data_IF_276068626514
#
_entry.id   IF_276068626514
#
_cell.length_a   1.000
_cell.length_b   1.000
_cell.length_c   1.000
_cell.angle_alpha   90.00
_cell.angle_beta   90.00
_cell.angle_gamma   90.00
#
_symmetry.space_group_name_H-M   'P 1'
#
loop_
_entity.id
_entity.type
_entity.pdbx_description
1 polymer ?
#
# COMPACT_ATOMS: atom_id res chain seq x y z
N UNK A 1 -0.50 -6.94 -6.04
CA UNK A 1 -0.43 -7.87 -4.65
C UNK A 1 -0.13 -9.29 -4.42
N UNK A 2 1.32 -9.41 -3.54
CA UNK A 2 1.32 -11.06 -3.51
C UNK A 2 0.03 -11.65 -2.69
N UNK A 3 -0.40 -12.83 -2.72
CA UNK A 3 -1.54 -13.33 -1.74
C UNK A 3 -0.93 -13.15 -0.16
N UNK A 4 0.06 -12.93 0.01
CA UNK A 4 0.85 -12.95 1.38
C UNK A 4 0.11 -11.74 2.06
N UNK A 5 0.40 -10.65 1.40
CA UNK A 5 0.06 -9.47 1.59
C UNK A 5 -1.43 -9.38 1.78
N UNK A 6 -2.11 -9.74 0.43
CA UNK A 6 -3.74 -10.48 0.70
C UNK A 6 -4.28 -10.53 2.02
N UNK A 7 -3.71 -11.75 2.73
CA UNK A 7 -3.85 -12.26 3.64
C UNK A 7 -3.86 -11.38 5.02
N UNK A 8 -2.63 -10.49 5.11
CA UNK A 8 -2.50 -9.45 5.68
C UNK A 8 -4.18 -8.47 6.05
N UNK A 9 -4.29 -8.00 4.74
CA UNK A 9 -5.85 -7.21 4.58
C UNK A 9 -6.93 -7.23 5.20
N UNK A 10 -7.15 -9.18 4.95
CA UNK A 10 -8.24 -10.19 5.55
C UNK A 10 -8.51 -10.01 7.31
N UNK A 11 -6.85 -10.25 7.30
CA UNK A 11 -6.78 -10.02 8.89
C UNK A 11 -6.98 -9.29 9.51
N UNK A 12 -6.77 -7.67 8.81
CA UNK A 12 -6.87 -6.42 9.78
C UNK A 12 -5.70 -6.47 9.99
N UNK A 13 -4.30 -7.03 9.54
CA UNK A 13 -3.24 -6.63 10.29
C UNK A 13 -2.56 -5.56 9.06
N UNK A 14 -2.98 -5.50 8.01
CA UNK A 14 -2.35 -4.65 6.68
C UNK A 14 -3.54 -3.51 6.80
N UNK A 15 -3.61 -2.19 7.37
CA UNK A 15 -4.39 -1.30 7.14
C UNK A 15 -4.06 0.20 6.35
N UNK A 16 -2.39 -0.30 5.73
CA UNK A 16 -2.17 1.25 5.09
C UNK A 16 -1.67 0.77 4.23
N UNK A 17 -1.37 1.78 2.95
CA UNK A 17 -0.75 1.21 1.55
C UNK A 17 0.14 2.41 1.55
N UNK A 18 1.27 2.26 0.52
CA UNK A 18 1.32 3.78 -0.46
C UNK A 18 1.79 3.62 -1.71
N UNK A 19 2.33 4.46 -2.02
CA UNK A 19 2.88 4.56 -3.72
C UNK A 19 3.75 5.55 -3.83
N UNK A 20 4.67 5.81 -4.64
CA UNK A 20 5.10 7.13 -4.99
C UNK A 20 4.39 7.67 -5.88
N UNK A 21 4.49 8.77 -5.61
CA UNK A 21 3.19 9.71 -6.61
C UNK A 21 3.88 9.82 -7.77
N UNK A 22 4.64 10.10 -8.51
CA UNK A 22 5.18 10.69 -9.73
C UNK A 22 5.10 9.14 -10.32
N UNK A 23 5.01 7.91 -9.94
CA UNK A 23 4.94 6.77 -10.90
C UNK A 23 3.25 6.91 -10.90
N UNK A 24 2.42 7.45 -9.90
CA UNK A 24 0.73 7.36 -10.80
C UNK A 24 0.99 8.38 -11.68
N UNK A 25 1.01 9.43 -11.72
CA UNK A 25 1.48 10.51 -12.88
C UNK A 25 1.98 9.72 -13.98
N UNK A 26 3.03 8.97 -14.06
CA UNK A 26 3.74 8.46 -15.51
C UNK A 26 2.77 7.32 -16.02
N UNK A 27 2.22 6.36 -15.20
CA UNK A 27 1.35 5.15 -15.44
C UNK A 27 0.02 5.83 -15.83
N UNK A 28 -0.24 6.68 -15.40
CA UNK A 28 -1.47 7.54 -16.02
C UNK A 28 -2.84 7.45 -14.92
N UNK A 29 -2.47 6.34 -13.74
CA UNK A 29 -3.64 6.37 -12.67
C UNK A 29 -3.69 7.42 -12.31
N UNK A 30 -5.60 7.42 -11.60
CA UNK A 30 -6.29 8.52 -10.87
C UNK A 30 -5.89 7.69 -9.42
N UNK A 31 -5.88 9.05 -8.50
CA UNK A 31 -5.18 8.64 -7.30
C UNK A 31 -6.78 8.44 -6.59
N UNK A 32 -6.82 7.42 -5.46
CA UNK A 32 -8.06 7.11 -4.43
C UNK A 32 -8.20 8.47 -3.82
N UNK A 33 -9.40 8.55 -3.47
CA UNK A 33 -10.17 9.36 -2.82
C UNK A 33 -10.40 8.98 -1.28
N UNK A 34 -10.80 9.96 -0.26
CA UNK A 34 -11.24 9.40 0.64
C UNK A 34 -12.28 9.54 0.77
N UNK A 35 -12.95 7.94 1.29
CA UNK A 35 -14.22 7.39 1.30
C UNK A 35 -14.53 6.41 -0.13
N UNK A 36 -13.68 6.38 -0.95
CA UNK A 36 -13.37 5.49 -1.84
C UNK A 36 -13.49 4.11 -1.46
N UNK A 37 -13.87 3.07 -2.12
CA UNK A 37 -13.78 2.15 -2.01
C UNK A 37 -13.53 1.33 -2.72
N UNK A 38 -12.50 -0.03 -3.10
CA UNK A 38 -11.94 -0.78 -3.71
C UNK A 38 -12.47 -2.02 -3.58
N UNK A 39 -11.96 -3.08 -4.51
CA UNK A 39 -12.18 -4.51 -4.25
C UNK A 39 -10.86 -5.07 -4.52
N UNK A 40 -10.37 -5.77 -2.94
CA UNK A 40 -8.78 -6.61 -2.89
C UNK A 40 -9.40 -7.29 -4.04
N UNK A 41 -8.34 -8.10 -5.01
CA UNK A 41 -8.40 -9.22 -5.63
C UNK A 41 -7.51 -10.01 -5.21
N UNK A 42 -7.04 -11.15 -5.41
CA UNK A 42 -5.87 -12.44 -5.40
C UNK A 42 -5.60 -12.70 -6.50
N UNK A 43 -4.32 -13.03 -6.52
CA UNK A 43 -3.49 -13.10 -7.76
C UNK A 43 -4.01 -13.66 -8.85
N UNK A 44 -5.15 -14.67 -8.81
CA UNK A 44 -6.12 -14.83 -9.99
C UNK A 44 -7.21 -14.17 -10.31
N UNK A 45 -7.08 -13.17 -9.65
CA UNK A 45 -8.29 -12.24 -10.00
C UNK A 45 -9.77 -12.38 -9.54
N UNK A 46 -9.88 -13.31 -8.31
CA UNK A 46 -10.77 -13.42 -7.11
C UNK A 46 -11.19 -12.70 -6.18
N UNK A 47 -12.55 -12.16 -6.70
CA UNK A 47 -12.75 -11.11 -5.19
C UNK A 47 -12.58 -11.58 -3.80
N UNK A 48 -11.61 -10.80 -3.03
CA UNK A 48 -11.24 -11.16 -1.85
C UNK A 48 -12.54 -10.21 -0.60
N UNK A 49 -11.63 -9.11 -0.80
CA UNK A 49 -12.27 -8.09 -0.15
C UNK A 49 -13.01 -6.94 -0.60
N UNK A 50 -13.64 -5.76 0.46
CA UNK A 50 -13.96 -4.87 -0.25
C UNK A 50 -12.91 -3.90 0.98
N UNK A 51 -12.58 -3.33 0.33
CA UNK A 51 -12.07 -2.23 1.43
C UNK A 51 -12.32 -0.47 1.59
N UNK A 52 -12.82 0.37 2.30
CA UNK A 52 -12.83 1.64 2.34
C UNK A 52 -11.50 2.80 2.56
N UNK A 53 -11.39 3.52 1.44
CA UNK A 53 -10.21 4.65 2.02
C UNK A 53 -10.80 4.85 3.17
N UNK A 54 -10.04 5.62 4.58
CA UNK A 54 -10.23 5.98 5.48
C UNK A 54 -9.58 7.59 5.61
N UNK A 55 -8.52 7.48 5.06
CA UNK A 55 -7.33 8.80 5.00
C UNK A 55 -6.30 8.52 4.14
N UNK A 56 -5.85 9.67 3.14
CA UNK A 56 -5.13 9.84 2.18
C UNK A 56 -4.11 10.86 2.22
N UNK A 57 -2.81 10.56 2.38
CA UNK A 57 -2.10 11.80 3.03
C UNK A 57 -0.97 11.84 2.26
N UNK A 58 0.03 12.95 1.74
CA UNK A 58 1.04 13.07 1.06
C UNK A 58 1.65 13.58 1.24
N UNK A 59 3.10 12.64 1.60
CA UNK A 59 4.13 13.21 3.09
C UNK A 59 5.24 12.48 2.05
N UNK A 60 6.57 13.27 2.54
CA UNK A 60 7.68 12.70 1.81
C UNK A 60 7.99 11.56 2.19
N UNK A 61 8.68 10.53 2.03
CA UNK A 61 9.31 9.11 2.40
C UNK A 61 10.01 9.60 4.16
N UNK A 62 10.55 11.14 4.44
CA UNK A 62 11.15 11.14 5.81
C UNK A 62 10.11 11.43 6.60
N UNK A 63 8.82 11.80 6.03
CA UNK A 63 7.63 11.98 7.02
C UNK A 63 7.09 11.29 7.56
N UNK A 64 7.33 10.00 6.87
CA UNK A 64 6.41 8.76 7.62
C UNK A 64 6.41 8.68 8.91
N UNK A 65 5.11 8.34 9.70
CA UNK A 65 5.52 8.22 10.96
C UNK A 65 5.11 6.35 11.01
N UNK A 66 6.00 6.17 12.25
CA UNK A 66 5.78 4.61 12.88
C UNK A 66 4.50 4.08 12.91
N UNK A 67 3.72 5.00 13.18
CA UNK A 67 2.29 4.20 13.06
C UNK A 67 2.08 3.61 11.76
N UNK A 68 1.65 4.88 10.64
CA UNK A 68 1.73 4.39 9.31
C UNK A 68 2.65 2.92 8.59
N UNK A 69 3.85 3.09 9.35
CA UNK A 69 4.83 1.92 8.91
C UNK A 69 4.24 0.70 10.02
N UNK A 70 3.59 1.02 10.72
CA UNK A 70 2.52 -0.76 11.75
C UNK A 70 1.55 -0.71 10.50
N UNK A 71 0.86 0.07 9.84
CA UNK A 71 -0.23 0.24 9.33
C UNK A 71 0.25 -0.75 7.96
N UNK A 72 1.10 -0.68 7.64
CA UNK A 72 1.41 -1.80 6.61
C UNK A 72 1.49 -3.55 6.55
N UNK A 73 1.88 -3.48 8.02
CA UNK A 73 1.52 -4.80 8.64
C UNK A 73 2.91 -6.00 8.10
N UNK A 74 3.74 -5.76 7.58
CA UNK A 74 5.16 -6.40 7.25
C UNK A 74 6.17 -6.73 8.07
N UNK A 75 7.10 -7.58 7.81
CA UNK A 75 8.17 -7.70 9.25
C UNK A 75 7.69 -7.49 10.53
N UNK A 76 8.59 -7.02 11.00
CA UNK A 76 8.76 -7.34 12.53
C UNK A 76 7.53 -6.15 13.12
N UNK A 77 6.96 -5.16 12.18
CA UNK A 77 6.52 -3.94 12.27
C UNK A 77 7.09 -2.63 12.75
N UNK A 78 8.59 -2.70 12.79
CA UNK A 78 9.26 -1.71 13.02
C UNK A 78 9.43 -0.66 12.23
N UNK A 79 10.02 0.34 12.39
CA UNK A 79 10.07 1.87 11.42
C UNK A 79 11.19 1.58 10.48
N UNK A 80 12.16 0.77 11.34
CA UNK A 80 13.55 0.71 10.63
C UNK A 80 13.42 -0.34 10.01
N UNK A 81 12.80 -1.62 10.06
CA UNK A 81 12.67 -2.81 9.19
C UNK A 81 11.90 -1.91 7.94
N UNK A 82 10.65 -1.29 8.28
CA UNK A 82 9.56 -0.64 7.01
C UNK A 82 10.48 0.58 6.18
N UNK A 83 11.35 0.69 6.70
CA UNK A 83 12.00 1.80 6.20
C UNK A 83 13.17 1.11 5.17
N UNK A 84 14.10 0.36 5.59
CA UNK A 84 15.07 -0.11 4.94
C UNK A 84 14.50 -1.02 3.37
N UNK A 85 13.33 -1.77 3.74
CA UNK A 85 12.28 -2.73 2.22
C UNK A 85 12.21 -1.30 1.95
N UNK A 86 11.46 -0.86 1.90
CA UNK A 86 10.94 0.21 1.16
C UNK A 86 11.68 1.10 0.56
N UNK A 87 13.04 1.65 0.88
CA UNK A 87 13.81 2.07 0.60
C UNK A 87 14.52 1.22 -1.15
N UNK A 88 14.81 -0.45 -0.76
CA UNK A 88 14.72 -0.96 -1.53
C UNK A 88 13.98 -1.11 -2.83
N UNK A 89 12.57 -1.44 -2.32
CA UNK A 89 11.68 -1.41 -3.33
C UNK A 89 11.34 -0.39 -3.81
N UNK A 90 11.35 0.90 -3.60
CA UNK A 90 11.57 2.04 -4.40
C UNK A 90 12.47 2.37 -5.57
N UNK A 91 13.65 1.86 -5.10
CA UNK A 91 14.77 2.38 -5.44
C UNK A 91 14.66 1.52 -7.13
N UNK A 92 14.16 0.25 -6.60
CA UNK A 92 13.30 -1.10 -8.01
C UNK A 92 12.71 -0.15 -8.56
N UNK A 93 11.43 -0.14 -8.02
CA UNK A 93 10.06 0.62 -8.89
C UNK A 93 10.59 1.95 -9.67
N UNK A 94 11.13 2.67 -9.15
CA UNK A 94 11.70 3.73 -9.74
C UNK A 94 12.77 3.79 -11.22
N UNK A 95 13.34 2.73 -10.65
CA UNK A 95 14.86 2.60 -11.97
C UNK A 95 14.21 2.92 -13.39
N UNK A 96 13.06 1.54 -13.95
CA UNK A 96 12.46 1.67 -15.38
C UNK A 96 12.43 3.11 -15.53
N UNK A 97 11.72 4.18 -14.76
CA UNK A 97 11.55 5.75 -15.22
C UNK A 97 13.30 6.26 -15.76
N UNK A 98 13.70 6.17 -15.16
CA UNK A 98 15.51 6.92 -15.19
C UNK A 98 15.50 7.76 -13.59
N UNK A 99 14.44 7.40 -12.68
CA UNK A 99 14.38 8.27 -11.49
C UNK A 99 14.96 7.74 -10.72
N UNK A 100 15.68 8.01 -9.91
CA UNK A 100 16.44 7.88 -7.58
C UNK A 100 15.58 8.15 -7.20
N UNK A 101 15.55 6.78 -6.31
CA UNK A 101 15.32 7.42 -4.80
C UNK A 101 15.63 8.53 -4.42
N UNK A 102 14.91 9.20 -3.60
CA UNK A 102 15.76 10.19 -2.39
C UNK A 102 14.71 10.50 -0.89
N UNK A 103 15.34 10.52 0.11
CA UNK A 103 14.91 10.21 1.00
C UNK A 103 13.51 11.81 1.08
N UNK A 104 13.39 12.63 0.12
CA UNK A 104 12.30 13.37 0.10
C UNK A 104 11.34 13.16 -0.69
N UNK A 105 11.19 11.93 -1.25
CA UNK A 105 10.58 11.62 -2.57
C UNK A 105 9.42 11.36 -2.09
N UNK A 106 8.35 12.14 -2.69
CA UNK A 106 6.55 12.04 -2.30
C UNK A 106 5.89 10.94 -2.47
N UNK A 107 5.17 10.40 -1.22
CA UNK A 107 4.35 8.98 -0.92
C UNK A 107 3.15 9.66 -0.96
N UNK A 108 2.11 8.92 -1.24
CA UNK A 108 0.67 8.63 -1.26
C UNK A 108 0.58 7.53 -0.55
N UNK A 109 0.23 8.17 0.92
CA UNK A 109 -0.04 7.54 2.05
C UNK A 109 -1.35 6.96 1.77
N UNK A 110 -1.71 5.61 2.20
CA UNK A 110 -3.20 5.36 2.10
C UNK A 110 -3.99 4.40 3.38
N UNK A 111 -4.58 4.99 3.80
CA UNK A 111 -4.99 4.08 5.21
C UNK A 111 -6.52 3.69 4.69
N UNK A 112 -6.93 2.24 5.04
CA UNK A 112 -8.14 1.77 4.45
C UNK A 112 -8.94 0.83 5.74
N UNK A 113 -9.98 0.55 5.58
CA UNK A 113 -10.51 -0.42 6.31
C UNK A 113 -11.60 -1.56 5.31
N UNK A 114 -10.85 -3.23 6.05
CA UNK A 114 -11.91 -3.94 5.46
C UNK A 114 -13.17 -3.83 6.01
N UNK A 115 -14.10 -3.76 4.76
CA UNK A 115 -16.15 -3.58 5.28
C UNK A 115 -16.60 -4.60 4.71
N UNK A 116 -16.00 -6.24 3.90
CA UNK A 116 -16.60 -7.16 3.72
C UNK A 116 -15.00 -8.22 3.10
N UNK A 117 -15.86 -9.41 3.58
CA UNK A 117 -14.87 -10.34 2.90
C UNK A 117 -15.29 -11.54 2.14
N UNK A 118 -15.15 -11.74 1.05
CA UNK A 118 -15.44 -12.86 -0.33
C UNK A 118 -15.19 -13.95 0.58
N UNK A 119 -16.63 -14.61 0.81
CA UNK A 119 -16.63 -16.31 1.15
C UNK A 119 -15.59 -16.77 0.58
N UNK A 120 -14.89 -17.58 0.35
CA UNK A 120 -14.41 -18.47 -0.75
C UNK A 120 -15.09 -19.94 -0.49
N UNK A 121 -16.14 -20.14 -1.65
CA UNK A 121 -16.61 -21.67 -1.92
C UNK A 121 -15.69 -22.55 -1.76
N UNK A 122 -15.30 -22.81 -0.94
CA UNK A 122 -14.45 -24.37 -1.05
C UNK A 122 -15.70 -25.29 -0.64
N UNK A 123 -15.62 -25.67 -2.43
CA UNK A 123 -16.66 -26.96 -1.95
C UNK A 123 -15.54 -28.11 -2.21
#
# INVERSE_FOLDING_TARGET
>A
MRDELRSLIVKGIKTGTYAAHCVYGLEGEGIQKFGQYDIVLTGDNTRLAIIKYTEIDFLKMNEVTSDFSRSEGTGDLSYDYWYSERVEFLTWELSPYGLTFAPDLLLICQTFRVMDVFELLTT
#
